data_IF_216558943144
#
_entry.id   IF_216558943144
#
_cell.length_a   1.000
_cell.length_b   1.000
_cell.length_c   1.000
_cell.angle_alpha   90.00
_cell.angle_beta   90.00
_cell.angle_gamma   90.00
#
_symmetry.space_group_name_H-M   'P 1'
#
loop_
_entity.id
_entity.type
_entity.pdbx_description
1 polymer ?
#
# COMPACT_ATOMS: atom_id res chain seq x y z
N UNK A 1 6.66 -9.19 -7.01
CA UNK A 1 7.08 -8.56 -5.46
C UNK A 1 6.39 -8.51 -4.59
N UNK A 2 6.44 -8.19 -3.49
CA UNK A 2 5.38 -7.82 -2.56
C UNK A 2 5.71 -6.87 -1.45
N UNK A 3 5.19 -6.31 -1.66
CA UNK A 3 5.54 -4.83 -0.84
C UNK A 3 4.72 -4.17 0.76
N UNK A 4 5.59 -2.91 1.32
CA UNK A 4 4.47 -3.11 2.43
C UNK A 4 4.75 -1.23 2.03
N UNK A 5 3.13 -0.97 2.85
CA UNK A 5 2.67 0.67 2.83
C UNK A 5 2.89 0.87 3.86
N UNK A 6 3.32 1.80 4.75
CA UNK A 6 3.48 2.22 5.91
C UNK A 6 2.54 3.68 6.10
N UNK A 7 2.14 4.30 7.14
CA UNK A 7 1.28 5.11 7.57
C UNK A 7 0.51 5.72 6.57
N UNK A 8 -0.55 5.03 6.31
CA UNK A 8 -1.47 5.16 5.63
C UNK A 8 -3.02 5.71 6.49
N UNK A 9 -3.33 6.59 5.65
CA UNK A 9 -4.88 7.18 6.51
C UNK A 9 -5.26 6.02 7.36
N UNK A 10 -5.93 6.04 8.32
CA UNK A 10 -6.69 5.37 8.78
C UNK A 10 -8.35 5.03 8.91
N UNK A 11 -8.55 6.10 7.84
CA UNK A 11 -9.86 5.84 7.13
C UNK A 11 -9.71 4.97 5.92
N UNK A 12 -8.81 4.83 5.24
CA UNK A 12 -8.24 3.87 3.94
C UNK A 12 -8.65 2.95 4.01
N UNK A 13 -9.83 2.55 3.10
CA UNK A 13 -9.35 0.99 3.16
C UNK A 13 -9.03 0.21 1.95
N UNK A 14 -9.13 -1.15 1.96
CA UNK A 14 -8.36 -2.08 1.15
C UNK A 14 -8.74 -1.68 -0.55
N UNK A 15 -9.87 -1.19 -0.85
CA UNK A 15 -10.05 -1.16 -2.28
C UNK A 15 -9.34 0.30 -2.92
N UNK A 16 -8.90 1.36 -1.73
CA UNK A 16 -8.29 2.76 -1.90
C UNK A 16 -6.79 1.73 -2.05
N UNK A 17 -6.21 0.83 -1.02
CA UNK A 17 -4.75 1.06 -1.17
C UNK A 17 -4.82 0.19 -3.15
N UNK A 18 -5.35 -0.33 -2.93
CA UNK A 18 -5.17 -1.18 -4.63
C UNK A 18 -5.36 -0.38 -5.23
N UNK A 19 -6.34 0.44 -5.25
CA UNK A 19 -6.17 1.68 -6.79
C UNK A 19 -5.24 2.40 -6.65
N UNK A 20 -4.47 2.62 -5.59
CA UNK A 20 -2.87 3.55 -5.27
C UNK A 20 -2.12 2.92 -6.00
N UNK A 21 -1.89 1.20 -6.38
CA UNK A 21 -0.71 0.61 -6.26
C UNK A 21 -0.87 0.32 -8.06
N UNK A 22 -2.72 0.22 -8.49
CA UNK A 22 -3.14 -0.10 -9.73
C UNK A 22 -2.33 0.64 -10.94
N UNK A 23 -2.76 1.90 -10.57
CA UNK A 23 -1.64 3.18 -11.20
C UNK A 23 -0.42 2.85 -12.07
N UNK A 24 0.02 2.24 -11.25
CA UNK A 24 1.65 1.48 -11.82
C UNK A 24 1.95 0.09 -12.49
N UNK A 25 0.61 -0.70 -12.07
CA UNK A 25 0.75 -1.93 -12.92
C UNK A 25 -0.43 -3.23 -12.00
N UNK A 26 -0.04 -4.01 -12.32
CA UNK A 26 -1.13 -5.18 -11.87
C UNK A 26 -0.63 -5.60 -11.07
N UNK A 27 -1.73 -5.70 -10.02
CA UNK A 27 -1.84 -6.25 -8.67
C UNK A 27 -1.99 -7.76 -8.88
N UNK A 28 -1.26 -8.58 -7.42
CA UNK A 28 -1.97 -9.82 -7.49
C UNK A 28 -2.63 -10.23 -6.41
N UNK A 29 -1.87 -9.28 -4.89
CA UNK A 29 -3.08 -9.21 -4.03
C UNK A 29 -3.00 -8.21 -3.27
N UNK A 30 -3.86 -8.01 -2.42
CA UNK A 30 -3.83 -6.63 -1.77
C UNK A 30 -4.58 -7.18 -0.32
N UNK A 31 -3.90 -6.78 0.94
CA UNK A 31 -3.87 -7.08 2.07
C UNK A 31 -3.67 -5.84 3.42
N UNK A 32 -4.98 -5.05 3.46
CA UNK A 32 -5.22 -3.96 4.73
C UNK A 32 -5.34 -4.22 6.07
N UNK A 33 -4.41 -4.56 6.85
CA UNK A 33 -3.82 -5.02 8.21
C UNK A 33 -4.95 -3.99 9.35
N UNK A 34 -5.81 -4.68 9.69
CA UNK A 34 -6.69 -4.42 10.67
C UNK A 34 -6.45 -5.06 12.26
N UNK A 35 -7.08 -4.16 13.02
CA UNK A 35 -7.27 -4.52 14.36
C UNK A 35 -8.49 -5.04 14.40
N UNK A 36 -7.92 -6.66 15.36
CA UNK A 36 -8.95 -7.15 15.31
C UNK A 36 -9.62 -6.54 16.46
N UNK A 37 -9.48 -6.16 17.34
CA UNK A 37 -10.32 -5.69 18.62
C UNK A 37 -11.19 -4.93 18.46
N UNK A 38 -10.94 -3.48 17.36
CA UNK A 38 -11.69 -2.09 17.01
C UNK A 38 -12.45 -2.18 15.34
N UNK A 39 -11.76 -3.50 14.87
CA UNK A 39 -12.15 -3.34 13.74
C UNK A 39 -11.76 -2.10 12.38
N UNK A 40 -10.72 -1.69 12.96
CA UNK A 40 -9.94 -0.60 12.29
C UNK A 40 -8.78 -0.35 11.99
N UNK A 41 -8.41 0.52 10.56
CA UNK A 41 -7.25 0.07 9.96
C UNK A 41 -6.14 0.11 10.96
N UNK A 42 -4.92 -0.38 10.86
CA UNK A 42 -3.71 -0.17 11.69
C UNK A 42 -2.71 0.58 11.22
N UNK A 43 -2.81 1.39 9.50
CA UNK A 43 -2.30 2.12 8.95
C UNK A 43 -1.38 1.53 8.18
N UNK A 44 -1.33 0.30 7.56
CA UNK A 44 -0.19 -0.59 6.83
C UNK A 44 -1.08 -1.59 6.61
N UNK A 45 -0.28 -1.88 4.94
CA UNK A 45 -0.76 -2.72 4.55
C UNK A 45 0.27 -3.62 3.23
N UNK A 46 -0.30 -4.37 3.03
CA UNK A 46 0.28 -5.24 1.87
C UNK A 46 -0.10 -5.26 0.61
N UNK A 47 0.91 -5.12 -0.47
CA UNK A 47 0.60 -5.08 -2.05
C UNK A 47 1.57 -6.37 -2.82
N UNK A 48 1.00 -7.09 -3.37
CA UNK A 48 1.70 -7.90 -4.14
C UNK A 48 1.76 -7.85 -5.70
N UNK A 49 2.39 -7.30 -6.41
CA UNK A 49 2.77 -6.44 -7.71
C UNK A 49 3.08 -7.99 -8.69
N UNK A 50 2.30 -8.01 -9.44
CA UNK A 50 3.26 -9.23 -10.47
C UNK A 50 4.11 -9.01 -11.22
N UNK A 51 4.70 -8.12 -11.18
CA UNK A 51 5.93 -7.41 -12.36
C UNK A 51 6.81 -6.73 -11.27
N UNK A 52 8.14 -7.38 -11.07
CA UNK A 52 9.02 -6.65 -10.20
C UNK A 52 9.43 -5.13 -10.63
N UNK A 53 9.28 -4.74 -12.31
CA UNK A 53 10.05 -3.73 -12.66
C UNK A 53 8.79 -2.14 -12.24
N UNK A 54 7.25 -3.21 -12.28
CA UNK A 54 6.30 -2.20 -11.86
C UNK A 54 6.31 -1.89 -10.56
N UNK A 55 6.87 -2.72 -9.37
CA UNK A 55 7.11 -2.63 -8.14
C UNK A 55 7.41 -1.50 -7.87
N UNK A 56 9.19 -1.41 -8.64
CA UNK A 56 10.02 -0.78 -8.34
C UNK A 56 9.39 0.92 -8.66
N UNK A 57 8.81 0.62 -9.75
CA UNK A 57 8.10 2.27 -10.14
C UNK A 57 7.18 2.86 -9.09
N UNK A 58 6.36 1.49 -8.34
CA UNK A 58 5.87 1.84 -7.48
C UNK A 58 6.42 2.89 -6.48
N UNK A 59 7.23 2.02 -6.03
CA UNK A 59 7.77 2.22 -4.76
C UNK A 59 8.81 3.81 -5.12
N UNK A 60 9.16 4.10 -6.03
CA UNK A 60 9.82 4.97 -6.27
C UNK A 60 8.57 6.13 -6.32
N UNK A 61 7.55 6.36 -6.75
CA UNK A 61 6.55 6.94 -7.03
C UNK A 61 5.70 7.42 -5.64
N UNK A 62 5.54 6.28 -4.96
CA UNK A 62 4.83 5.92 -3.99
C UNK A 62 5.55 6.56 -2.58
N UNK A 63 6.74 6.17 -2.38
CA UNK A 63 7.36 6.32 -1.02
C UNK A 63 7.63 7.73 -0.84
N UNK A 64 6.71 8.68 0.47
CA UNK A 64 7.19 9.94 1.15
C UNK A 64 6.21 10.60 0.26
N UNK A 65 5.09 9.75 -0.56
CA UNK A 65 4.22 10.66 -1.66
C UNK A 65 3.18 11.41 0.48
N UNK A 66 2.37 12.11 -0.08
CA UNK A 66 1.45 12.49 0.95
C UNK A 66 0.01 12.31 0.14
N UNK A 67 -0.81 11.18 1.32
CA UNK A 67 -2.02 10.82 0.80
C UNK A 67 -2.68 11.41 1.90
N UNK A 68 -3.58 12.67 1.38
CA UNK A 68 -4.40 13.13 2.60
C UNK A 68 -3.62 13.69 3.22
N UNK A 69 -3.58 13.65 5.22
CA UNK A 69 -2.54 14.25 5.61
C UNK A 69 -1.22 13.53 6.15
N UNK A 70 -1.18 12.32 5.47
CA UNK A 70 -0.05 11.45 6.10
C UNK A 70 0.51 11.17 4.57
N UNK A 71 2.20 11.70 5.03
CA UNK A 71 2.78 11.07 4.26
C UNK A 71 3.72 9.13 4.04
N UNK A 72 2.92 8.63 3.43
CA UNK A 72 2.83 7.28 3.01
C UNK A 72 4.79 6.37 3.10
N UNK A 73 5.00 5.77 3.29
CA UNK A 73 6.31 4.88 2.98
C UNK A 73 5.92 3.83 2.62
N UNK A 74 6.56 3.11 1.13
CA UNK A 74 6.27 2.23 0.67
C UNK A 74 7.79 1.28 0.52
N UNK A 75 7.99 0.19 0.86
CA UNK A 75 9.12 -0.40 0.47
C UNK A 75 8.49 -2.02 0.18
N UNK A 76 9.97 -2.55 0.02
CA UNK A 76 9.60 -3.83 -0.71
C UNK A 76 10.16 -4.62 0.64
N UNK A 77 8.99 -5.44 0.94
CA UNK A 77 8.16 -6.40 1.97
C UNK A 77 9.09 -8.05 2.41
N UNK A 78 9.80 -8.34 0.38
CA UNK A 78 10.24 -9.68 0.72
C UNK A 78 11.86 -9.69 1.40
#
# INVERSE_FOLDING_TARGET
MKLIALNLPRNFDENQLAALFKAYGNIRDCTLVMDQKTGRSKGFGFVEMALDHEADIAIKELHGSKIGKNRIRVKAAD
#
